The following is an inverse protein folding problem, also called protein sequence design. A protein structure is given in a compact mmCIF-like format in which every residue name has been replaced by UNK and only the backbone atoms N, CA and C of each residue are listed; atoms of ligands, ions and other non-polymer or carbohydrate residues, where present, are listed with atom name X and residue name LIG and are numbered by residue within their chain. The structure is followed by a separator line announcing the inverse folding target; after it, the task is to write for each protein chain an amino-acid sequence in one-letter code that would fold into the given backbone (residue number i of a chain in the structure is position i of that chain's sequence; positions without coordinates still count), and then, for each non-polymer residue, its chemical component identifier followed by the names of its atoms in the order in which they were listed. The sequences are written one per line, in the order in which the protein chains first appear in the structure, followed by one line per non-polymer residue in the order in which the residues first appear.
data_IF_727682798628
#
_entry.id   IF_727682798628
#
_cell.length_a   1.000
_cell.length_b   1.000
_cell.length_c   1.000
_cell.angle_alpha   90.00
_cell.angle_beta   90.00
_cell.angle_gamma   90.00
#
_symmetry.space_group_name_H-M   'P 1'
#
loop_
_entity.id
_entity.type
_entity.pdbx_description
1 polymer ?
#
# COMPACT_ATOMS: atom_id res chain seq x y z
N UNK A 1 27.71 0.62 23.91
CA UNK A 1 27.50 1.51 22.21
C UNK A 1 27.10 0.30 21.53
N UNK A 2 25.86 -0.45 22.05
CA UNK A 2 25.45 -1.73 21.15
C UNK A 2 23.81 -1.48 20.56
N UNK A 3 23.49 -0.28 19.90
CA UNK A 3 22.37 0.07 20.16
C UNK A 3 21.73 0.82 18.69
N UNK A 4 23.41 0.86 17.99
CA UNK A 4 23.22 1.34 16.98
C UNK A 4 22.69 0.40 15.39
N UNK A 5 23.53 -1.21 15.28
CA UNK A 5 22.72 -1.60 14.58
C UNK A 5 21.18 -2.45 14.53
N UNK A 6 20.45 -2.70 16.31
CA UNK A 6 19.04 -2.45 15.48
C UNK A 6 18.21 -1.48 15.47
N UNK A 7 19.01 -0.31 15.65
CA UNK A 7 18.27 0.96 15.70
C UNK A 7 18.19 0.95 13.69
N UNK A 8 19.45 0.69 12.74
CA UNK A 8 19.44 1.25 11.51
C UNK A 8 18.45 -0.61 10.79
N UNK A 9 18.73 -1.60 11.49
CA UNK A 9 17.45 -2.55 11.31
C UNK A 9 15.97 -2.27 11.11
N UNK A 10 16.10 -1.77 12.29
CA UNK A 10 14.06 -1.13 12.48
C UNK A 10 13.51 -0.15 11.47
N UNK A 11 14.65 0.71 11.56
CA UNK A 11 14.56 1.67 9.43
C UNK A 11 14.80 1.23 8.78
N UNK A 12 15.63 0.43 8.57
CA UNK A 12 15.32 -0.45 6.79
C UNK A 12 13.79 -1.27 6.80
N UNK A 13 13.20 -1.73 8.29
CA UNK A 13 11.87 -2.72 7.84
C UNK A 13 11.25 -1.63 7.58
N UNK A 14 11.24 -0.47 8.39
CA UNK A 14 10.20 0.73 8.63
C UNK A 14 10.45 1.50 6.45
N UNK A 15 11.39 1.74 6.01
CA UNK A 15 11.04 2.03 4.87
C UNK A 15 10.60 1.74 3.91
N UNK A 16 11.21 -0.25 3.89
CA UNK A 16 11.07 -1.08 3.13
C UNK A 16 8.98 -1.27 3.36
N UNK A 17 8.70 -1.55 4.42
CA UNK A 17 7.06 -1.18 4.54
C UNK A 17 6.42 -0.39 4.06
N UNK A 18 6.88 0.97 4.36
CA UNK A 18 6.54 2.11 3.65
C UNK A 18 6.51 1.75 1.92
N UNK A 19 7.68 1.39 1.34
CA UNK A 19 7.92 1.06 -0.30
C UNK A 19 6.62 0.25 -0.63
N UNK A 20 6.28 -1.02 -0.03
CA UNK A 20 5.07 -1.77 -0.11
C UNK A 20 4.02 -1.61 0.16
N UNK A 21 3.83 -0.27 1.05
CA UNK A 21 2.28 0.56 1.27
C UNK A 21 1.59 1.19 0.54
N UNK A 22 1.09 0.20 0.14
CA UNK A 22 0.21 1.13 -0.71
C UNK A 22 -1.29 1.53 0.05
N UNK A 23 -1.45 2.88 0.22
CA UNK A 23 -2.61 3.29 1.15
C UNK A 23 -3.72 3.35 0.46
N UNK A 24 -4.86 3.26 0.57
CA UNK A 24 -6.51 3.02 0.37
C UNK A 24 -6.54 4.68 0.22
N UNK A 25 -7.46 4.81 -1.04
CA UNK A 25 -7.99 6.00 -0.96
C UNK A 25 -8.90 6.44 -0.07
N UNK A 26 -9.68 5.40 0.49
CA UNK A 26 -10.71 6.15 2.01
C UNK A 26 -10.47 4.58 2.82
N UNK A 27 -11.34 4.65 3.57
CA UNK A 27 -11.53 3.28 4.80
C UNK A 27 -12.53 2.96 3.84
N UNK A 28 -12.06 1.43 4.10
CA UNK A 28 -12.76 0.26 4.01
C UNK A 28 -12.84 -0.29 1.95
N UNK A 29 -11.80 0.59 1.25
CA UNK A 29 -11.50 0.72 -0.31
C UNK A 29 -10.55 -1.04 0.29
N UNK A 30 -10.37 -1.59 -0.83
CA UNK A 30 -9.41 -2.68 -1.58
C UNK A 30 -9.04 -2.84 -2.36
N UNK A 31 -7.90 -3.56 -2.71
CA UNK A 31 -6.91 -2.85 -3.75
C UNK A 31 -7.02 -4.59 -4.76
N UNK A 32 -7.43 -4.11 -5.56
CA UNK A 32 -7.19 -5.93 -6.56
C UNK A 32 -7.91 -5.58 -8.44
N UNK A 33 -8.08 -6.50 -8.71
CA UNK A 33 -8.51 -6.85 -10.07
C UNK A 33 -10.01 -7.33 -9.73
N UNK A 34 -10.55 -5.96 -10.73
CA UNK A 34 -12.20 -6.01 -10.89
C UNK A 34 -12.55 -5.91 -12.16
N UNK A 35 -13.29 -6.55 -12.83
CA UNK A 35 -14.04 -6.51 -14.30
C UNK A 35 -13.05 -5.80 -15.36
N UNK A 36 -11.75 -6.69 -15.25
CA UNK A 36 -10.82 -6.26 -16.44
C UNK A 36 -9.93 -5.26 -15.85
N UNK A 37 -10.16 -4.73 -15.26
CA UNK A 37 -8.85 -3.75 -14.56
C UNK A 37 -8.07 -3.29 -12.94
N UNK A 38 -6.83 -3.39 -12.90
CA UNK A 38 -6.69 -2.99 -11.51
C UNK A 38 -7.02 -1.73 -10.85
N UNK A 39 -7.37 -2.03 -9.61
CA UNK A 39 -7.93 -0.52 -8.87
C UNK A 39 -8.19 -0.95 -7.43
N UNK A 40 -8.72 0.18 -6.90
CA UNK A 40 -9.42 0.63 -5.52
C UNK A 40 -10.88 0.20 -5.77
N UNK A 41 -11.46 -0.33 -4.68
CA UNK A 41 -12.85 -0.91 -4.52
C UNK A 41 -13.58 -0.43 -3.35
N UNK A 42 -15.05 -0.60 -3.18
CA UNK A 42 -15.35 -0.61 -1.87
C UNK A 42 -16.62 -1.38 -1.86
N UNK A 43 -17.26 -1.92 -0.91
CA UNK A 43 -18.49 -3.02 -0.83
C UNK A 43 -19.48 -2.06 -1.58
N UNK A 44 -19.81 -0.98 -1.76
CA UNK A 44 -20.60 -0.19 -2.01
C UNK A 44 -21.02 0.27 -3.52
N UNK A 45 -19.84 -0.27 -4.13
CA UNK A 45 -19.62 -0.42 -5.77
C UNK A 45 -18.85 0.80 -6.17
N UNK A 46 -18.23 1.61 -4.90
CA UNK A 46 -17.46 2.56 -5.69
C UNK A 46 -15.69 1.81 -6.18
N UNK A 47 -15.47 2.63 -7.40
CA UNK A 47 -14.71 1.60 -8.07
C UNK A 47 -13.18 2.72 -8.52
N UNK A 48 -11.92 3.23 -8.37
CA UNK A 48 -11.30 3.90 -8.87
C UNK A 48 -10.03 3.14 -9.57
N UNK A 49 -9.70 3.00 -10.73
CA UNK A 49 -8.69 2.91 -10.92
C UNK A 49 -7.59 3.08 -10.35
N UNK A 50 -6.16 2.07 -11.00
CA UNK A 50 -4.79 2.04 -10.13
C UNK A 50 -3.84 3.09 -11.66
N UNK A 51 -3.96 4.65 -10.80
CA UNK A 51 -3.43 5.78 -11.54
C UNK A 51 -1.98 5.62 -12.23
N UNK A 52 -1.45 4.38 -11.58
CA UNK A 52 -0.08 4.10 -11.70
C UNK A 52 -0.02 3.54 -13.20
N UNK A 53 -0.75 3.07 -13.94
CA UNK A 53 -0.45 2.50 -15.51
C UNK A 53 -1.19 3.47 -16.62
N UNK A 54 -0.72 4.59 -16.95
CA UNK A 54 -1.00 5.59 -17.81
C UNK A 54 0.28 6.02 -18.38
#
# INVERSE_FOLDING_TARGET
MTLLRPACLLLALATLAGCVYERPPYRGWHHGYYNGHYGWYDERGGWRGDYRYR
#
